data_IF_945471330200
#
_entry.id   IF_945471330200
#
_cell.length_a   1.000
_cell.length_b   1.000
_cell.length_c   1.000
_cell.angle_alpha   90.00
_cell.angle_beta   90.00
_cell.angle_gamma   90.00
#
_symmetry.space_group_name_H-M   'P 1'
#
loop_
_entity.id
_entity.type
_entity.pdbx_description
1 polymer ?
#
# COMPACT_ATOMS: atom_id res chain seq x y z
N UNK A 1 -17.09 9.61 7.05
CA UNK A 1 -16.48 10.86 7.27
C UNK A 1 -16.75 11.93 8.50
N UNK A 2 -18.04 11.37 9.47
CA UNK A 2 -17.65 12.15 10.63
C UNK A 2 -16.36 11.96 11.26
N UNK A 3 -15.72 11.16 11.20
CA UNK A 3 -14.28 11.17 11.79
C UNK A 3 -13.20 11.89 11.39
N UNK A 4 -13.24 12.32 10.24
CA UNK A 4 -11.89 13.26 9.46
C UNK A 4 -12.49 14.25 9.73
N UNK A 5 -13.93 14.52 9.72
CA UNK A 5 -14.55 16.09 9.90
C UNK A 5 -13.87 16.48 11.45
N UNK A 6 -13.78 15.92 12.22
CA UNK A 6 -13.38 15.58 13.71
C UNK A 6 -12.14 16.21 14.10
N UNK A 7 -11.28 15.22 13.35
CA UNK A 7 -9.74 15.67 13.47
C UNK A 7 -9.56 16.43 12.67
N UNK A 8 -10.28 17.19 11.38
CA UNK A 8 -9.69 18.46 10.73
C UNK A 8 -10.17 19.96 11.89
N UNK A 9 -11.33 19.57 12.59
CA UNK A 9 -12.17 20.41 13.33
C UNK A 9 -10.77 20.71 14.60
N UNK A 10 -9.39 19.51 14.91
CA UNK A 10 -8.99 19.33 16.42
C UNK A 10 -7.56 20.16 15.34
N UNK A 11 -7.55 20.62 13.98
CA UNK A 11 -6.30 20.93 13.39
C UNK A 11 -5.27 19.61 12.98
N UNK A 12 -5.68 18.26 13.26
CA UNK A 12 -4.97 17.18 12.82
C UNK A 12 -5.23 16.62 11.23
N UNK A 13 -4.51 16.61 10.47
CA UNK A 13 -4.21 16.62 9.24
C UNK A 13 -5.18 14.82 8.86
N UNK A 14 -5.58 14.64 7.78
CA UNK A 14 -5.89 12.97 7.77
C UNK A 14 -5.58 13.01 6.41
N UNK A 15 -5.16 11.63 5.84
CA UNK A 15 -5.31 11.25 4.86
C UNK A 15 -6.34 9.86 4.74
N UNK A 16 -6.81 9.44 2.92
CA UNK A 16 -7.23 8.38 2.76
C UNK A 16 -6.43 7.52 2.17
N UNK A 17 -6.47 5.73 2.45
CA UNK A 17 -5.23 5.62 2.00
C UNK A 17 -7.09 4.22 1.07
N UNK A 18 -7.97 4.25 -0.11
CA UNK A 18 -8.23 3.52 -0.19
C UNK A 18 -7.37 2.05 -0.60
N UNK A 19 -8.31 0.88 -0.83
CA UNK A 19 -7.61 -0.38 -1.66
C UNK A 19 -8.29 0.02 -2.89
N UNK A 20 -7.55 -0.19 -3.98
CA UNK A 20 -7.54 -0.70 -5.36
C UNK A 20 -7.40 -2.24 -5.64
N UNK A 21 -8.81 -2.89 -5.77
CA UNK A 21 -9.09 -3.76 -6.26
C UNK A 21 -9.78 -4.24 -7.74
N UNK A 22 -10.15 -5.12 -8.21
CA UNK A 22 -11.35 -5.51 -9.14
C UNK A 22 -12.86 -5.38 -8.76
N UNK A 23 -12.90 -5.20 -7.79
CA UNK A 23 -14.18 -4.96 -7.20
C UNK A 23 -14.86 -3.26 -7.29
N UNK A 24 -13.72 -2.40 -7.38
CA UNK A 24 -13.85 -0.89 -6.62
C UNK A 24 -12.96 -0.45 -8.17
N UNK A 25 -12.37 -1.20 -9.27
CA UNK A 25 -11.45 -0.71 -10.38
C UNK A 25 -12.00 0.84 -11.05
N UNK A 26 -13.17 0.75 -11.26
CA UNK A 26 -13.84 1.81 -12.31
C UNK A 26 -14.20 2.67 -11.55
N UNK A 27 -14.22 2.75 -9.85
CA UNK A 27 -14.66 4.05 -9.12
C UNK A 27 -13.69 4.21 -8.42
N UNK A 28 -12.51 4.06 -8.53
CA UNK A 28 -11.35 4.60 -8.08
C UNK A 28 -11.06 6.57 -8.23
N UNK A 29 -11.36 6.61 -9.56
CA UNK A 29 -11.45 7.97 -9.97
C UNK A 29 -12.35 8.86 -9.50
N UNK A 30 -13.57 8.29 -9.09
CA UNK A 30 -14.78 9.27 -8.62
C UNK A 30 -14.51 9.04 -7.09
N UNK A 31 -14.11 8.21 -6.58
CA UNK A 31 -13.53 8.36 -4.82
C UNK A 31 -12.11 9.18 -5.00
N UNK A 32 -10.90 9.53 -5.79
CA UNK A 32 -10.43 10.36 -5.53
C UNK A 32 -10.56 11.58 -5.92
N UNK A 33 -10.81 11.81 -6.64
CA UNK A 33 -12.37 13.70 -6.62
C UNK A 33 -13.19 13.52 -5.74
N UNK A 34 -13.47 12.76 -5.12
CA UNK A 34 -14.60 13.03 -4.26
C UNK A 34 -13.68 13.55 -2.92
N UNK A 35 -12.97 13.10 -2.67
CA UNK A 35 -11.98 13.43 -1.42
C UNK A 35 -10.66 14.47 -1.76
N UNK A 36 -10.38 14.87 -3.13
CA UNK A 36 -9.75 15.93 -3.34
C UNK A 36 -10.47 17.41 -3.56
N UNK A 37 -11.93 16.93 -3.51
CA UNK A 37 -12.42 18.59 -3.65
C UNK A 37 -12.65 18.69 -2.03
N UNK A 38 -12.73 17.89 -1.19
CA UNK A 38 -12.56 18.24 0.11
C UNK A 38 -11.85 18.42 0.46
N UNK A 39 -10.41 19.13 0.30
CA UNK A 39 -8.79 18.80 0.05
C UNK A 39 -8.54 18.08 1.03
N UNK A 40 -8.24 16.64 0.99
CA UNK A 40 -8.43 15.21 1.64
C UNK A 40 -7.35 14.84 0.81
N UNK A 41 -6.48 14.54 0.99
CA UNK A 41 -5.01 13.84 0.78
C UNK A 41 -5.60 12.63 0.76
N UNK A 42 -4.89 11.96 -0.75
CA UNK A 42 -5.16 10.58 -1.08
C UNK A 42 -3.88 9.55 -1.28
N UNK A 43 -3.26 8.71 -0.56
CA UNK A 43 -2.55 7.19 -1.13
C UNK A 43 -3.37 6.14 -1.31
N UNK A 44 -2.85 5.31 -2.27
CA UNK A 44 -3.36 4.08 -2.84
C UNK A 44 -2.52 3.02 -2.36
N UNK A 45 -3.34 1.78 -2.25
CA UNK A 45 -2.84 0.42 -1.85
C UNK A 45 -3.09 -0.65 -2.67
N UNK A 46 -2.46 -1.35 -2.87
CA UNK A 46 -3.19 -2.25 -3.64
C UNK A 46 -3.82 -3.40 -2.99
N UNK A 47 -4.98 -4.14 -3.74
CA UNK A 47 -5.04 -5.23 -2.92
C UNK A 47 -4.38 -6.97 -2.71
N UNK A 48 -3.91 -6.99 -1.77
CA UNK A 48 -3.08 -7.94 -1.58
C UNK A 48 -3.67 -9.10 -0.33
N UNK A 49 -2.92 -10.79 -0.54
CA UNK A 49 -3.95 -11.16 0.16
C UNK A 49 -2.46 -12.00 1.47
N UNK A 50 -2.74 -12.40 2.50
CA UNK A 50 -1.55 -13.77 3.25
C UNK A 50 -1.34 -14.96 1.99
N UNK A 51 -0.05 -14.93 1.28
CA UNK A 51 0.29 -16.09 0.72
C UNK A 51 1.25 -16.98 1.75
N UNK A 52 1.21 -16.87 2.77
CA UNK A 52 2.29 -17.84 3.53
C UNK A 52 1.44 -17.94 4.83
N UNK A 53 1.18 -19.85 5.02
CA UNK A 53 0.62 -20.04 5.68
C UNK A 53 1.38 -20.61 7.18
N UNK A 54 2.65 -20.09 7.20
CA UNK A 54 3.31 -20.45 8.26
C UNK A 54 2.98 -19.86 9.31
N UNK A 55 3.07 -20.60 10.41
CA UNK A 55 2.60 -20.65 11.95
C UNK A 55 3.05 -19.22 12.62
N UNK A 56 4.33 -19.04 11.92
CA UNK A 56 5.23 -17.76 12.95
C UNK A 56 5.15 -16.39 12.65
N UNK A 57 4.23 -16.64 11.30
CA UNK A 57 4.04 -15.16 10.65
C UNK A 57 3.68 -13.85 11.74
N UNK A 58 3.76 -12.96 12.18
CA UNK A 58 3.34 -12.36 12.32
C UNK A 58 1.94 -11.34 13.38
N UNK A 59 1.34 -11.37 11.87
CA UNK A 59 -0.04 -11.33 11.72
C UNK A 59 -0.79 -11.43 10.40
N UNK A 60 -1.75 -11.66 10.75
CA UNK A 60 -2.70 -12.25 9.02
C UNK A 60 -3.68 -10.22 8.40
N UNK A 61 -3.45 -10.61 7.38
CA UNK A 61 -4.16 -9.24 6.78
C UNK A 61 -5.53 -9.65 6.13
N UNK A 62 -5.59 -11.71 5.99
CA UNK A 62 -6.72 -11.56 5.17
C UNK A 62 -6.21 -12.34 4.38
N UNK A 63 -7.94 -13.58 3.47
CA UNK A 63 -7.47 -14.68 2.78
C UNK A 63 -7.72 -14.22 1.19
N UNK A 64 -6.98 -15.46 0.44
CA UNK A 64 -7.37 -14.73 -0.68
C UNK A 64 -8.75 -14.88 -1.27
N UNK A 65 -9.14 -13.59 -2.02
CA UNK A 65 -10.98 -13.60 -2.57
C UNK A 65 -10.18 -13.54 -3.72
N UNK A 66 -10.87 -14.21 -4.86
CA UNK A 66 -10.97 -13.98 -6.23
C UNK A 66 -11.52 -12.68 -6.99
N UNK A 67 -12.65 -12.47 -6.42
CA UNK A 67 -13.29 -11.86 -6.59
C UNK A 67 -12.83 -9.87 -6.27
N UNK A 68 -11.89 -9.57 -5.39
CA UNK A 68 -10.44 -8.41 -5.50
C UNK A 68 -9.31 -8.49 -6.67
N UNK A 69 -9.05 -10.01 -6.96
CA UNK A 69 -8.28 -9.69 -7.12
C UNK A 69 -8.11 -9.35 -8.96
N UNK A 70 -6.97 -8.32 -9.07
CA UNK A 70 -7.66 -7.49 -10.46
C UNK A 70 -7.33 -8.35 -11.53
N UNK A 71 -8.14 -8.73 -12.46
CA UNK A 71 -8.29 -9.49 -13.39
C UNK A 71 -8.23 -8.28 -14.61
N UNK A 72 -8.90 -7.20 -14.80
CA UNK A 72 -9.17 -6.45 -15.82
C UNK A 72 -7.64 -5.59 -16.26
N UNK A 73 -6.46 -5.89 -16.41
CA UNK A 73 -5.31 -5.59 -16.33
C UNK A 73 -5.73 -4.19 -17.03
N UNK A 74 -6.07 -4.46 -18.58
CA UNK A 74 -6.07 -2.88 -19.33
C UNK A 74 -6.57 -1.57 -18.39
N UNK A 75 -8.12 -1.78 -17.61
CA UNK A 75 -8.46 -1.43 -16.68
C UNK A 75 -7.63 -0.23 -15.97
N UNK A 76 -6.70 -1.48 -15.24
CA UNK A 76 -5.60 -0.51 -14.12
C UNK A 76 -4.55 -0.11 -14.51
N UNK A 77 -4.01 -0.33 -15.81
CA UNK A 77 -3.36 0.77 -16.92
C UNK A 77 -4.03 1.69 -16.84
N UNK A 78 -5.31 2.04 -17.11
CA UNK A 78 -6.00 3.56 -17.83
C UNK A 78 -6.19 4.23 -16.51
N UNK A 79 -6.52 2.95 -15.38
CA UNK A 79 -6.89 4.00 -13.91
C UNK A 79 -5.43 4.65 -13.33
N UNK A 80 -4.06 3.99 -13.82
CA UNK A 80 -2.42 4.76 -13.57
C UNK A 80 -2.52 5.52 -14.52
N UNK A 81 -2.36 5.96 -15.61
CA UNK A 81 -2.53 6.62 -16.74
C UNK A 81 -3.26 8.03 -16.09
N UNK A 82 -4.44 7.66 -16.03
CA UNK A 82 -5.67 8.86 -15.25
C UNK A 82 -4.91 9.43 -13.76
N UNK A 83 -4.53 8.57 -13.17
CA UNK A 83 -3.80 9.29 -12.01
C UNK A 83 -2.69 9.88 -12.07
N UNK A 84 -1.77 9.61 -12.62
CA UNK A 84 -0.54 10.46 -12.98
C UNK A 84 -1.15 11.55 -14.07
N UNK A 85 -2.00 11.63 -14.65
CA UNK A 85 -2.58 13.09 -14.36
C UNK A 85 -3.03 14.20 -14.07
N UNK A 86 -3.80 13.00 -13.32
CA UNK A 86 -4.41 13.79 -12.06
C UNK A 86 -3.44 14.51 -11.09
N UNK A 87 -2.42 13.56 -10.76
CA UNK A 87 -1.64 14.01 -9.79
C UNK A 87 -0.64 15.59 -10.25
N UNK A 88 -0.40 15.19 -11.79
CA UNK A 88 0.15 16.63 -12.44
C UNK A 88 -0.36 18.00 -11.91
N UNK A 89 -1.53 17.88 -11.85
CA UNK A 89 -2.42 18.69 -11.64
C UNK A 89 -3.02 19.04 -10.09
N UNK A 90 -2.85 18.33 -9.19
CA UNK A 90 -2.95 17.91 -7.95
C UNK A 90 -2.22 17.19 -7.45
N UNK A 91 -1.14 17.96 -6.15
CA UNK A 91 0.16 17.69 -5.22
C UNK A 91 -0.71 16.26 -4.37
N UNK A 92 -1.72 16.81 -4.10
CA UNK A 92 -2.20 15.89 -2.70
C UNK A 92 -2.61 14.75 -2.93
N UNK A 93 -2.59 13.87 -4.58
CA UNK A 93 -2.37 12.72 -4.87
C UNK A 93 -0.66 12.38 -4.46
N UNK A 94 -0.64 11.55 -3.07
CA UNK A 94 0.72 11.49 -2.57
C UNK A 94 1.40 10.38 -3.10
N UNK A 95 0.69 9.72 -3.87
CA UNK A 95 1.22 8.46 -4.21
C UNK A 95 2.44 9.35 -5.63
N UNK A 96 3.99 8.36 -5.51
CA UNK A 96 4.54 9.49 -6.78
C UNK A 96 4.43 8.63 -8.04
N UNK A 97 4.95 9.61 -9.13
CA UNK A 97 4.39 9.58 -10.62
C UNK A 97 5.37 7.90 -11.02
N UNK A 98 6.88 7.82 -10.04
CA UNK A 98 6.94 6.62 -10.52
C UNK A 98 6.48 5.41 -10.24
N UNK A 99 5.75 5.00 -8.72
CA UNK A 99 5.82 4.45 -8.46
C UNK A 99 3.94 4.22 -9.07
N UNK A 100 2.85 4.73 -9.64
CA UNK A 100 2.26 4.44 -10.32
C UNK A 100 2.62 3.74 -12.01
N UNK A 101 3.70 4.36 -12.08
CA UNK A 101 4.39 4.13 -13.80
C UNK A 101 5.01 2.56 -13.25
N UNK A 102 5.59 2.23 -12.13
CA UNK A 102 5.91 1.01 -12.06
C UNK A 102 4.85 -0.20 -11.63
N UNK A 103 3.49 0.07 -11.30
CA UNK A 103 2.50 -0.42 -11.43
C UNK A 103 1.64 -0.27 -12.57
N UNK A 104 1.77 0.19 -13.51
CA UNK A 104 0.77 0.08 -14.75
C UNK A 104 2.00 -0.72 -15.58
N UNK A 105 3.57 -0.73 -15.35
CA UNK A 105 4.16 -1.00 -16.45
C UNK A 105 3.84 -3.06 -15.53
N UNK A 106 3.70 -3.06 -14.32
CA UNK A 106 3.11 -4.42 -13.96
C UNK A 106 2.61 -4.88 -14.49
N UNK A 107 1.18 -4.30 -14.55
CA UNK A 107 -0.38 -4.83 -15.33
C UNK A 107 -0.13 -4.92 -16.82
N UNK A 108 0.71 -4.08 -17.38
CA UNK A 108 1.13 -4.27 -19.13
C UNK A 108 1.84 -5.29 -19.02
N UNK A 109 2.86 -5.89 -18.16
CA UNK A 109 4.07 -6.99 -18.80
C UNK A 109 3.95 -8.21 -18.09
N UNK A 110 3.16 -7.84 -16.94
CA UNK A 110 3.77 -8.92 -16.15
C UNK A 110 4.92 -9.14 -15.49
N UNK A 111 6.05 -8.05 -15.30
CA UNK A 111 6.73 -7.99 -14.72
C UNK A 111 6.81 -7.12 -13.94
N UNK A 112 7.09 -7.44 -12.51
CA UNK A 112 7.98 -6.72 -11.31
C UNK A 112 9.21 -6.01 -11.95
N UNK A 113 9.26 -4.74 -11.70
CA UNK A 113 10.78 -3.74 -12.31
C UNK A 113 11.26 -3.37 -10.89
N UNK A 114 10.92 -3.62 -10.00
CA UNK A 114 11.21 -3.67 -8.56
C UNK A 114 11.57 -4.50 -7.88
N UNK A 115 12.27 -4.51 -6.34
CA UNK A 115 12.63 -5.23 -5.46
C UNK A 115 11.49 -4.71 -4.35
N UNK A 116 11.78 -5.46 -3.24
CA UNK A 116 11.31 -5.32 -2.10
C UNK A 116 12.21 -5.08 -1.12
N UNK A 117 12.56 -4.00 -0.37
CA UNK A 117 13.29 -3.65 0.46
C UNK A 117 12.82 -3.62 2.00
N UNK A 118 11.90 -4.49 2.21
CA UNK A 118 11.62 -4.99 3.40
C UNK A 118 13.35 -4.97 4.78
N UNK A 119 13.47 -4.89 5.43
CA UNK A 119 14.52 -4.94 6.57
C UNK A 119 15.42 -4.51 5.96
N UNK A 120 15.42 -3.69 5.27
CA UNK A 120 16.40 -2.86 4.82
C UNK A 120 16.22 -0.91 4.53
N UNK A 121 14.64 -1.08 4.35
CA UNK A 121 14.10 0.43 4.50
C UNK A 121 13.15 0.37 5.50
N UNK A 122 12.05 -0.59 5.47
CA UNK A 122 11.16 -0.56 6.44
C UNK A 122 10.87 -1.91 7.07
N UNK A 123 10.63 -2.06 8.01
CA UNK A 123 9.63 -3.37 8.84
C UNK A 123 8.99 -3.13 9.58
N UNK A 124 7.97 -4.30 10.41
CA UNK A 124 7.10 -4.70 10.77
C UNK A 124 7.58 -4.69 12.20
N UNK A 125 6.47 -4.85 13.33
CA UNK A 125 6.93 -5.14 15.16
C UNK A 125 5.69 -5.27 15.01
N UNK A 126 5.24 -6.79 15.48
CA UNK A 126 4.11 -6.91 16.46
C UNK A 126 3.87 -6.63 17.62
N UNK A 127 2.95 -6.92 18.71
CA UNK A 127 3.18 -6.34 19.86
C UNK A 127 4.01 -7.52 20.84
N UNK A 128 4.50 -8.47 19.93
CA UNK A 128 5.65 -9.20 21.46
C UNK A 128 7.07 -8.56 20.86
N UNK A 129 6.81 -7.39 20.04
CA UNK A 129 8.62 -6.58 19.77
C UNK A 129 8.89 -7.96 18.87
N UNK A 130 8.06 -8.30 18.26
CA UNK A 130 9.64 -9.68 17.33
C UNK A 130 9.06 -8.70 15.72
N UNK A 131 10.53 -8.79 15.19
CA UNK A 131 10.61 -7.99 13.94
C UNK A 131 10.95 -9.05 12.30
N UNK A 132 10.02 -8.39 12.02
CA UNK A 132 9.65 -8.92 10.14
C UNK A 132 9.71 -7.95 9.42
N UNK A 133 10.14 -8.12 8.08
CA UNK A 133 10.30 -7.53 7.13
C UNK A 133 8.74 -6.74 6.48
N UNK A 134 7.96 -7.77 6.25
CA UNK A 134 6.67 -7.83 5.70
C UNK A 134 5.71 -8.59 7.01
N UNK A 135 4.43 -8.34 7.33
CA UNK A 135 3.69 -8.93 7.77
C UNK A 135 3.94 -10.70 7.40
N UNK A 136 3.80 -10.89 6.01
CA UNK A 136 3.87 -12.27 5.83
C UNK A 136 4.94 -12.94 5.49
N UNK A 137 6.15 -12.22 6.54
CA UNK A 137 7.35 -12.91 6.79
C UNK A 137 7.50 -13.63 7.95
N UNK A 138 8.52 -14.76 8.40
CA UNK A 138 9.06 -15.15 9.45
C UNK A 138 9.80 -13.74 10.39
N UNK A 139 9.19 -13.62 11.56
CA UNK A 139 10.36 -12.73 12.46
C UNK A 139 11.61 -13.11 12.21
N UNK A 140 12.90 -12.55 11.99
CA UNK A 140 14.13 -12.07 11.91
C UNK A 140 14.83 -12.08 12.97
N UNK A 141 14.45 -11.01 14.07
CA UNK A 141 14.97 -10.38 15.49
C UNK A 141 14.06 -10.24 16.39
N UNK A 142 14.19 -9.41 17.21
CA UNK A 142 13.29 -8.56 18.37
C UNK A 142 13.97 -7.34 18.00
N UNK A 143 13.08 -6.50 18.87
CA UNK A 143 13.20 -4.97 18.55
C UNK A 143 14.51 -4.96 19.16
N UNK A 144 14.55 -5.54 20.36
CA UNK A 144 16.21 -4.74 21.58
C UNK A 144 17.20 -5.47 20.42
N UNK A 145 17.35 -6.59 19.88
CA UNK A 145 18.41 -6.99 19.16
C UNK A 145 18.47 -6.33 17.93
N UNK A 146 17.56 -5.71 17.80
CA UNK A 146 17.34 -4.95 15.83
C UNK A 146 18.70 -4.05 15.74
N UNK A 147 18.81 -3.00 17.19
CA UNK A 147 20.45 -2.23 16.19
C UNK A 147 21.43 -3.02 16.24
N UNK A 148 21.77 -4.06 16.53
CA UNK A 148 22.76 -4.75 16.61
C UNK A 148 23.31 -5.55 15.00
N UNK A 149 21.58 -6.01 14.85
CA UNK A 149 21.37 -6.61 13.69
C UNK A 149 21.15 -6.14 12.31
N UNK A 150 21.72 -4.66 12.71
CA UNK A 150 20.77 -3.59 11.53
C UNK A 150 22.07 -4.00 10.31
N UNK A 151 21.91 -4.20 9.10
CA UNK A 151 22.73 -4.49 8.31
C UNK A 151 23.61 -5.39 8.38
N UNK A 152 23.48 -6.20 9.04
CA UNK A 152 24.47 -7.41 9.06
C UNK A 152 23.72 -8.25 7.98
N UNK A 153 24.40 -9.50 7.58
CA UNK A 153 24.26 -10.34 6.26
C UNK A 153 23.09 -11.49 7.20
N UNK A 154 23.14 -10.99 8.37
CA UNK A 154 21.53 -11.51 8.65
C UNK A 154 20.17 -11.53 8.73
N UNK A 155 20.29 -9.98 8.17
CA UNK A 155 19.04 -9.52 7.69
C UNK A 155 18.79 -9.13 6.00
#
# INVERSE_FOLDING_TARGET
MKAIERLHDEGISVSVSPTISQYNLYEILDFTNYFLRKDIPIWYCLYSHDFSSHEHQLFRIGKKNAKFMIADKKAMVNLCDSLIKMKRRDSRILMTTKTLEAVKNFYLTDKRTWTCHALQNFFVIDNLGRVAGCHLHDPVASILDLPNLWNSSKL
#
